data_IF_401074110139
#
_entry.id   IF_401074110139
#
_cell.length_a   1.000
_cell.length_b   1.000
_cell.length_c   1.000
_cell.angle_alpha   90.00
_cell.angle_beta   90.00
_cell.angle_gamma   90.00
#
_symmetry.space_group_name_H-M   'P 1'
#
loop_
_entity.id
_entity.type
_entity.pdbx_description
1 polymer ?
#
# COMPACT_ATOMS: atom_id res chain seq x y z
N UNK A 1 14.82 7.12 14.72
CA UNK A 1 13.07 7.34 14.02
C UNK A 1 11.90 6.27 14.95
N UNK A 2 11.27 6.75 15.21
CA UNK A 2 10.26 6.07 16.24
C UNK A 2 8.65 5.34 14.76
N UNK A 3 9.16 4.46 14.07
CA UNK A 3 8.58 3.57 14.08
C UNK A 3 6.55 4.05 14.67
N UNK A 4 5.77 4.43 13.33
CA UNK A 4 4.49 4.83 14.09
C UNK A 4 3.98 3.49 14.39
N UNK A 5 2.86 3.23 15.21
CA UNK A 5 2.02 1.87 15.26
C UNK A 5 0.95 2.33 13.82
N UNK A 6 0.72 0.92 13.48
CA UNK A 6 -0.41 0.86 12.69
C UNK A 6 -1.51 1.58 13.06
N UNK A 7 -2.58 1.93 12.15
CA UNK A 7 -4.01 2.25 12.66
C UNK A 7 -4.77 1.33 13.17
N UNK A 8 -4.70 0.30 12.60
CA UNK A 8 -5.45 -0.75 12.43
C UNK A 8 -4.33 -2.21 12.14
N UNK A 9 -4.87 -3.50 12.88
CA UNK A 9 -4.05 -4.92 12.46
C UNK A 9 -4.23 -5.28 10.91
N UNK A 10 -3.21 -5.52 10.81
CA UNK A 10 -2.95 -5.95 9.64
C UNK A 10 -4.28 -6.62 8.22
N UNK A 11 -4.77 -6.36 7.50
CA UNK A 11 -6.02 -6.24 6.39
C UNK A 11 -5.78 -7.07 5.59
N UNK A 12 -6.65 -8.68 5.01
CA UNK A 12 -6.42 -9.17 4.19
C UNK A 12 -7.73 -8.82 3.40
N UNK A 13 -7.15 -8.61 1.74
CA UNK A 13 -8.13 -8.55 1.56
C UNK A 13 -8.42 -9.33 -0.26
N UNK A 14 -9.20 -9.93 -0.43
CA UNK A 14 -9.37 -10.94 -1.23
C UNK A 14 -9.51 -10.61 -2.85
N UNK A 15 -9.64 -8.61 -2.76
CA UNK A 15 -10.57 -8.52 -4.47
C UNK A 15 -9.91 -8.73 -5.23
N UNK A 16 -10.26 -9.04 -6.67
CA UNK A 16 -9.63 -9.11 -7.61
C UNK A 16 -8.65 -8.11 -8.02
N UNK A 17 -8.53 -7.22 -7.55
CA UNK A 17 -7.36 -5.93 -7.76
C UNK A 17 -6.21 -6.53 -6.72
N UNK A 18 -6.65 -6.63 -5.84
CA UNK A 18 -5.20 -6.52 -4.69
C UNK A 18 -4.68 -7.97 -4.87
N UNK A 19 -5.65 -9.04 -5.77
CA UNK A 19 -4.97 -10.58 -5.98
C UNK A 19 -3.57 -10.03 -7.16
N UNK A 20 -4.55 -9.24 -8.68
CA UNK A 20 -3.76 -8.97 -9.41
C UNK A 20 -2.38 -7.71 -9.22
N UNK A 21 -2.31 -7.13 -8.49
CA UNK A 21 -1.70 -6.63 -7.95
C UNK A 21 -0.27 -6.98 -7.13
N UNK A 22 -0.78 -8.09 -6.54
CA UNK A 22 0.44 -8.41 -5.85
C UNK A 22 0.59 -9.81 -6.36
N UNK A 23 0.16 -10.75 -7.35
CA UNK A 23 0.06 -11.75 -7.89
C UNK A 23 0.07 -12.92 -6.53
N UNK A 24 -1.05 -12.42 -5.93
CA UNK A 24 -1.08 -13.58 -5.00
C UNK A 24 -3.06 -14.04 -4.39
N UNK A 25 -3.22 -15.05 -3.85
CA UNK A 25 -4.67 -15.47 -3.34
C UNK A 25 -5.27 -14.20 -2.43
N UNK A 26 -4.59 -13.53 -2.13
CA UNK A 26 -4.86 -12.09 -1.33
C UNK A 26 -3.55 -11.15 -1.16
N UNK A 27 -4.20 -9.97 -0.69
CA UNK A 27 -3.47 -8.78 -0.41
C UNK A 27 -3.49 -8.82 1.11
N UNK A 28 -2.32 -8.64 1.67
CA UNK A 28 -1.95 -8.43 3.02
C UNK A 28 -1.69 -6.79 3.12
N UNK A 29 -2.01 -5.73 3.97
CA UNK A 29 -1.86 -4.30 4.18
C UNK A 29 -1.75 -4.03 5.52
N UNK A 30 -1.14 -2.68 5.86
CA UNK A 30 -1.19 -2.57 6.67
C UNK A 30 -1.68 -1.12 6.44
N UNK A 31 -2.14 -0.17 7.60
CA UNK A 31 -2.48 1.04 7.40
C UNK A 31 -1.90 2.08 7.89
N UNK A 32 -1.40 2.97 7.55
CA UNK A 32 -0.33 4.26 8.28
C UNK A 32 -1.31 5.85 7.91
N UNK A 33 -1.19 6.87 8.63
CA UNK A 33 -1.09 7.95 8.30
C UNK A 33 -0.38 8.62 7.28
N UNK A 34 -0.87 9.35 6.17
CA UNK A 34 -0.08 10.16 5.02
C UNK A 34 0.89 10.72 5.59
N UNK A 35 0.92 11.50 6.88
CA UNK A 35 1.76 12.04 7.38
C UNK A 35 2.64 11.65 7.76
N UNK A 36 3.05 10.26 8.66
CA UNK A 36 3.65 9.41 9.00
C UNK A 36 4.45 8.55 7.68
N UNK A 37 4.25 8.85 6.65
CA UNK A 37 4.48 7.88 5.50
C UNK A 37 5.64 8.54 4.78
N UNK A 38 6.97 8.04 4.34
CA UNK A 38 7.84 8.98 4.00
C UNK A 38 8.59 7.70 2.71
N UNK A 39 8.48 8.01 1.82
CA UNK A 39 9.44 7.42 0.73
C UNK A 39 10.77 7.90 0.63
N UNK A 40 12.16 6.91 1.21
CA UNK A 40 13.50 7.31 1.11
C UNK A 40 13.92 7.37 0.06
N UNK A 41 13.23 6.39 -0.85
CA UNK A 41 14.07 6.05 -2.43
C UNK A 41 12.43 6.49 -2.94
N UNK A 42 12.63 7.27 -4.45
CA UNK A 42 11.95 7.77 -5.16
C UNK A 42 12.01 7.04 -7.09
N UNK A 43 13.62 6.90 -7.14
CA UNK A 43 13.98 6.82 -8.30
C UNK A 43 13.47 6.37 -9.39
N UNK A 44 12.73 4.62 -8.77
CA UNK A 44 12.22 3.62 -9.39
C UNK A 44 10.60 3.52 -9.14
N UNK A 45 10.39 4.60 -8.45
CA UNK A 45 8.76 4.43 -7.81
C UNK A 45 7.71 5.10 -9.30
N UNK A 46 6.57 4.35 -9.96
CA UNK A 46 5.45 4.36 -10.41
C UNK A 46 4.02 4.31 -9.88
N UNK A 47 3.42 5.21 -10.31
CA UNK A 47 1.98 5.56 -10.21
C UNK A 47 1.27 4.41 -10.68
N UNK A 48 0.22 3.82 -10.48
CA UNK A 48 -0.82 3.61 -11.52
C UNK A 48 -2.20 4.48 -11.30
N UNK A 49 -3.16 4.97 -11.62
CA UNK A 49 -3.78 6.01 -10.95
C UNK A 49 -5.46 5.39 -11.69
N UNK A 50 -6.50 4.41 -11.27
CA UNK A 50 -7.61 4.66 -11.81
C UNK A 50 -8.52 5.53 -11.65
N UNK A 51 -9.25 5.81 -12.69
CA UNK A 51 -9.95 6.94 -12.85
C UNK A 51 -11.14 6.31 -12.71
N UNK A 52 -12.27 6.51 -11.58
CA UNK A 52 -13.62 6.05 -11.55
C UNK A 52 -14.25 7.41 -11.37
N UNK A 53 -15.07 7.90 -12.19
CA UNK A 53 -15.89 9.56 -11.74
C UNK A 53 -15.97 9.75 -10.20
N UNK A 54 -16.13 9.15 -9.26
CA UNK A 54 -15.69 8.69 -7.45
C UNK A 54 -14.63 8.80 -6.99
N UNK A 55 -13.73 7.57 -7.29
CA UNK A 55 -12.92 6.95 -6.91
C UNK A 55 -11.92 7.11 -7.79
N UNK A 56 -10.66 7.66 -7.09
CA UNK A 56 -9.42 8.29 -7.65
C UNK A 56 -7.92 7.50 -6.88
N UNK A 57 -8.31 6.16 -6.89
CA UNK A 57 -7.05 5.29 -6.44
C UNK A 57 -5.96 5.33 -7.05
N UNK A 58 -4.96 5.50 -6.37
CA UNK A 58 -3.39 5.25 -6.89
C UNK A 58 -2.79 4.05 -5.98
N UNK A 59 -2.00 3.23 -6.87
CA UNK A 59 -1.31 2.60 -6.82
C UNK A 59 0.71 2.81 -7.15
N UNK A 60 1.15 2.93 -6.22
CA UNK A 60 2.84 2.99 -5.84
C UNK A 60 3.66 1.16 -6.21
N UNK A 61 4.29 1.29 -7.48
CA UNK A 61 5.05 0.13 -7.80
C UNK A 61 6.56 0.33 -8.27
N UNK A 62 7.14 -0.41 -8.70
CA UNK A 62 8.61 0.10 -8.40
C UNK A 62 8.74 -0.92 -10.21
N UNK A 63 9.24 0.39 -11.11
CA UNK A 63 9.28 0.18 -12.54
C UNK A 63 10.21 -1.02 -12.93
N UNK A 64 11.37 -1.25 -12.18
CA UNK A 64 12.14 -2.12 -12.40
C UNK A 64 12.06 -3.59 -12.09
N UNK A 65 11.69 -4.04 -11.21
CA UNK A 65 10.80 -5.32 -10.79
C UNK A 65 9.23 -5.78 -10.56
N UNK A 66 8.37 -4.61 -10.64
CA UNK A 66 6.91 -4.55 -10.54
C UNK A 66 6.51 -4.43 -9.38
N UNK A 67 7.42 -5.02 -8.21
CA UNK A 67 6.67 -4.85 -6.67
C UNK A 67 5.57 -3.63 -6.69
N UNK A 68 4.43 -3.99 -6.21
CA UNK A 68 3.79 -3.06 -5.64
C UNK A 68 3.56 -3.00 -3.95
N UNK A 69 3.95 -1.61 -3.54
CA UNK A 69 4.26 -1.56 -2.47
C UNK A 69 3.36 -0.65 -1.44
N UNK A 70 2.37 0.33 -2.32
CA UNK A 70 1.45 1.16 -1.60
C UNK A 70 0.31 1.35 -2.31
N UNK A 71 -0.84 2.02 -1.35
CA UNK A 71 -1.71 1.95 -2.32
C UNK A 71 -2.42 3.04 -1.23
N UNK A 72 -3.11 4.39 -2.04
CA UNK A 72 -3.60 5.26 -1.60
C UNK A 72 -5.32 5.35 -2.02
N UNK A 73 -6.49 5.71 -1.26
CA UNK A 73 -8.10 6.07 -1.98
C UNK A 73 -8.07 7.27 -0.78
N UNK A 74 -8.16 8.09 -1.53
CA UNK A 74 -9.18 9.17 -1.26
C UNK A 74 -10.53 9.03 -0.56
N UNK A 75 -11.43 7.98 -1.60
CA UNK A 75 -12.56 8.47 -0.99
C UNK A 75 -12.81 7.29 0.00
N UNK A 76 -11.87 6.38 -0.21
CA UNK A 76 -12.63 5.00 0.99
C UNK A 76 -11.85 5.30 2.25
N UNK A 77 -10.36 5.85 1.99
CA UNK A 77 -9.49 5.80 2.89
C UNK A 77 -8.68 7.06 2.80
N UNK A 78 -9.73 8.16 3.72
CA UNK A 78 -9.09 9.58 3.13
C UNK A 78 -7.80 9.78 4.58
N UNK A 79 -6.76 10.44 3.92
CA UNK A 79 -5.41 10.53 4.54
C UNK A 79 -4.47 9.68 4.88
N UNK A 80 -5.10 8.50 4.60
CA UNK A 80 -4.27 7.03 4.94
C UNK A 80 -3.72 6.30 3.61
N UNK A 81 -1.96 5.65 4.43
CA UNK A 81 -1.64 5.06 3.07
C UNK A 81 -1.50 3.42 3.16
N UNK A 82 -2.05 3.16 2.47
CA UNK A 82 -2.02 1.41 3.07
C UNK A 82 -0.28 1.12 2.29
N UNK A 83 0.14 -0.09 2.85
CA UNK A 83 1.48 -0.36 2.71
C UNK A 83 1.45 -1.86 2.85
N UNK A 84 1.72 -2.31 1.36
CA UNK A 84 1.33 -4.25 1.96
C UNK A 84 2.70 -4.65 2.01
N UNK A 85 2.25 -5.54 3.25
CA UNK A 85 2.93 -6.19 4.56
C UNK A 85 4.32 -6.80 4.04
N UNK A 86 3.95 -7.46 3.05
CA UNK A 86 4.92 -8.67 1.97
C UNK A 86 6.23 -7.67 1.89
N UNK A 87 6.00 -6.78 1.64
CA UNK A 87 7.05 -5.48 1.31
C UNK A 87 8.33 -5.24 2.58
N UNK A 88 7.82 -5.74 3.58
CA UNK A 88 8.75 -5.56 4.88
C UNK A 88 10.15 -6.23 4.85
N UNK A 89 11.18 -6.48 5.50
CA UNK A 89 12.25 -7.18 5.78
C UNK A 89 11.76 -8.11 6.48
N UNK A 90 10.89 -7.80 7.82
CA UNK A 90 10.81 -8.64 9.02
C UNK A 90 9.35 -8.00 9.54
N UNK A 91 8.10 -8.68 8.55
CA UNK A 91 6.90 -8.33 8.69
C UNK A 91 6.00 -8.71 10.08
N UNK A 92 6.76 -9.68 11.02
CA UNK A 92 6.76 -10.00 12.51
C UNK A 92 6.73 -8.85 13.25
N UNK A 93 6.93 -8.05 13.08
CA UNK A 93 6.80 -6.89 14.05
C UNK A 93 5.58 -6.19 13.84
N UNK A 94 4.51 -6.52 13.10
CA UNK A 94 3.37 -5.60 13.17
C UNK A 94 2.35 -6.96 12.79
N UNK A 95 1.79 -7.58 14.27
CA UNK A 95 1.39 -8.53 13.97
C UNK A 95 -0.61 -7.97 14.18
#
# INVERSE_FOLDING_TARGET
>A
MTDAEPIHPPTLCCCRMCQKCLGAPAGLFMCVDRENFTLTSTAEVKTCETWHTTCRNVRMFCSKCGAHFAFESPTDLPGMVTVAVCCFDDPSKYP
#
